data_IF_565637392125
#
_entry.id   IF_565637392125
#
_cell.length_a   1.000
_cell.length_b   1.000
_cell.length_c   1.000
_cell.angle_alpha   90.00
_cell.angle_beta   90.00
_cell.angle_gamma   90.00
#
_symmetry.space_group_name_H-M   'P 1'
#
loop_
_entity.id
_entity.type
_entity.pdbx_description
1 polymer ?
#
# COMPACT_ATOMS: atom_id res chain seq x y z
N UNK A 1 -2.54 18.35 -9.47
CA UNK A 1 -2.36 18.65 -8.04
C UNK A 1 -2.06 17.68 -7.15
N UNK A 2 -0.91 17.85 -7.31
CA UNK A 2 -0.60 16.44 -6.20
C UNK A 2 -1.07 15.87 -5.21
N UNK A 3 -1.04 14.72 -5.43
CA UNK A 3 -2.13 14.01 -4.67
C UNK A 3 -1.07 12.60 -3.76
N UNK A 4 -1.85 12.26 -2.74
CA UNK A 4 -0.86 11.31 -1.72
C UNK A 4 -2.07 10.04 -1.19
N UNK A 5 -1.83 8.86 -1.19
CA UNK A 5 -2.51 8.09 -1.34
C UNK A 5 -1.51 6.98 -0.39
N UNK A 6 -2.09 6.56 1.32
CA UNK A 6 -1.03 5.71 2.09
C UNK A 6 -1.69 4.50 1.65
N UNK A 7 -1.04 3.08 1.58
CA UNK A 7 -1.57 1.70 1.82
C UNK A 7 -0.61 1.62 3.00
N UNK A 8 -1.27 1.44 4.27
CA UNK A 8 -1.15 0.77 5.29
C UNK A 8 -1.44 -0.50 5.84
N UNK A 9 -0.69 -0.96 5.57
CA UNK A 9 -0.39 -2.76 6.57
C UNK A 9 -0.24 -3.08 7.75
N UNK A 10 -0.57 -3.31 8.51
CA UNK A 10 -0.51 -3.88 9.77
C UNK A 10 -0.35 -5.13 10.48
N UNK A 11 0.28 -5.95 10.79
CA UNK A 11 0.56 -7.20 11.08
C UNK A 11 0.86 -7.96 12.43
N UNK A 12 0.08 -8.86 13.13
CA UNK A 12 1.19 -9.93 13.75
C UNK A 12 0.63 -11.23 14.01
N UNK A 13 1.71 -11.81 14.20
CA UNK A 13 1.91 -13.54 13.53
C UNK A 13 1.08 -13.46 12.37
N UNK A 14 0.05 -14.49 12.03
CA UNK A 14 -0.28 -14.73 11.03
C UNK A 14 -1.58 -14.23 10.32
N UNK A 15 -1.61 -12.87 10.72
CA UNK A 15 -3.15 -12.15 11.10
C UNK A 15 -2.77 -10.37 10.58
N UNK A 16 -3.19 -9.95 9.12
CA UNK A 16 -2.72 -8.55 8.92
C UNK A 16 -4.09 -8.14 8.99
N UNK A 17 -4.24 -6.62 8.99
CA UNK A 17 -5.18 -5.83 9.06
C UNK A 17 -4.41 -4.44 7.90
N UNK A 18 -5.33 -3.95 7.20
CA UNK A 18 -5.06 -2.97 5.93
C UNK A 18 -6.03 -1.97 6.53
N UNK A 19 -5.04 -1.27 7.01
CA UNK A 19 -5.53 0.34 7.64
C UNK A 19 -6.27 1.32 7.19
N UNK A 20 -5.62 1.48 5.59
CA UNK A 20 -6.15 2.26 4.58
C UNK A 20 -7.75 1.69 4.31
N UNK A 21 -8.85 2.90 4.79
CA UNK A 21 -9.79 2.17 4.03
C UNK A 21 -10.30 1.91 2.93
N UNK A 22 -11.17 0.82 2.40
CA UNK A 22 -11.38 0.38 1.41
C UNK A 22 -11.89 1.65 0.65
N UNK A 23 -13.18 2.41 1.38
CA UNK A 23 -13.42 3.42 0.26
C UNK A 23 -12.53 4.42 -0.14
N UNK A 24 -11.28 4.72 0.59
CA UNK A 24 -10.19 5.21 0.02
C UNK A 24 -9.30 4.95 -1.41
N UNK A 25 -9.44 3.89 -1.74
CA UNK A 25 -8.94 2.84 -2.57
C UNK A 25 -9.30 2.72 -3.88
N UNK A 26 -9.23 4.44 -4.37
CA UNK A 26 -9.48 5.09 -5.94
C UNK A 26 -9.39 5.95 -6.05
N UNK A 27 -8.71 6.61 -7.35
CA UNK A 27 -7.66 7.88 -7.99
C UNK A 27 -8.61 8.96 -7.60
N UNK A 28 -8.50 10.25 -7.24
CA UNK A 28 -8.71 11.35 -6.88
C UNK A 28 -9.11 11.64 -5.12
N UNK A 29 -9.27 10.22 -4.23
CA UNK A 29 -8.45 10.72 -2.58
C UNK A 29 -7.78 10.69 -2.67
N UNK A 30 -7.46 11.37 -1.02
CA UNK A 30 -5.98 11.46 -0.46
C UNK A 30 -6.44 10.71 0.69
N UNK A 31 -5.19 9.84 1.49
CA UNK A 31 -5.10 9.35 2.51
C UNK A 31 -3.90 9.29 2.83
N UNK A 32 -4.16 9.98 4.23
CA UNK A 32 -2.35 9.78 4.76
C UNK A 32 -2.73 9.29 6.51
N UNK A 33 -1.75 7.79 5.87
CA UNK A 33 -2.08 7.11 7.03
C UNK A 33 -1.02 7.43 8.28
N UNK A 34 -1.82 7.48 9.81
CA UNK A 34 -0.86 7.42 10.78
C UNK A 34 -0.27 6.38 11.35
N UNK A 35 0.91 6.49 11.04
CA UNK A 35 1.83 5.54 11.48
C UNK A 35 2.32 5.62 13.19
N UNK A 36 2.22 6.86 13.27
CA UNK A 36 1.85 6.61 15.30
C UNK A 36 1.29 5.92 16.10
N UNK A 37 -0.11 5.87 15.39
CA UNK A 37 -1.40 4.61 15.82
C UNK A 37 -1.15 3.23 15.88
N UNK A 38 0.38 2.93 15.10
CA UNK A 38 0.61 1.45 14.85
C UNK A 38 1.02 1.26 16.71
N UNK A 39 -0.20 0.36 17.05
CA UNK A 39 0.78 -0.08 18.53
C UNK A 39 1.81 -1.28 18.44
N UNK A 40 2.49 -0.58 19.99
CA UNK A 40 3.93 -0.61 19.99
C UNK A 40 3.50 -2.89 19.72
N UNK A 41 5.02 -3.35 19.19
CA UNK A 41 5.41 -5.00 19.08
C UNK A 41 4.51 -5.14 17.55
N UNK A 42 3.49 -4.27 16.73
CA UNK A 42 2.93 -4.49 15.65
C UNK A 42 3.71 -4.86 14.24
N UNK A 43 4.02 -5.72 13.19
CA UNK A 43 4.95 -5.26 12.29
C UNK A 43 3.78 -4.53 11.29
N UNK A 44 4.64 -3.91 10.41
CA UNK A 44 3.97 -2.92 8.99
C UNK A 44 4.91 -2.42 7.93
N UNK A 45 4.17 -2.39 7.01
CA UNK A 45 3.97 -1.60 5.74
C UNK A 45 3.18 -0.60 5.41
N UNK A 46 4.23 0.53 5.11
CA UNK A 46 3.74 1.98 4.44
C UNK A 46 3.97 2.16 3.30
N UNK A 47 3.17 2.02 2.65
CA UNK A 47 3.52 2.18 0.99
C UNK A 47 2.63 3.82 0.93
N UNK A 48 3.49 4.54 0.96
CA UNK A 48 3.03 5.64 -0.26
C UNK A 48 3.10 6.17 -2.01
N UNK A 49 1.80 6.37 -2.09
CA UNK A 49 1.88 6.41 -3.80
C UNK A 49 1.84 7.68 -4.25
N UNK A 50 2.16 8.67 -4.83
CA UNK A 50 2.39 9.92 -5.55
C UNK A 50 1.95 10.35 -6.56
N UNK A 51 0.79 10.80 -7.19
CA UNK A 51 0.17 11.00 -8.38
C UNK A 51 -0.37 12.80 -8.87
N UNK A 52 -0.51 12.58 -9.62
CA UNK A 52 -1.55 14.09 -10.28
C UNK A 52 -2.30 13.17 -10.99
N UNK A 53 -3.76 14.36 -11.15
CA UNK A 53 -5.03 13.75 -11.95
C UNK A 53 -5.01 15.07 -12.82
N UNK A 54 -5.14 15.37 -13.99
CA UNK A 54 -5.20 16.04 -14.67
C UNK A 54 -7.04 16.27 -15.39
N UNK A 55 -7.52 17.52 -15.52
CA UNK A 55 -8.86 17.84 -15.72
C UNK A 55 -9.80 16.29 -16.69
N UNK A 56 -9.05 15.56 -17.30
CA UNK A 56 -9.47 14.79 -17.62
C UNK A 56 -9.37 13.58 -17.08
N UNK A 57 -8.61 13.33 -15.82
CA UNK A 57 -9.12 11.90 -14.82
C UNK A 57 -7.98 11.00 -15.68
N UNK A 58 -7.14 12.08 -16.32
CA UNK A 58 -5.44 11.18 -16.52
C UNK A 58 -4.68 11.42 -15.45
N UNK A 59 -3.60 9.90 -15.12
CA UNK A 59 -2.56 10.17 -13.80
C UNK A 59 -1.53 9.84 -14.48
N UNK A 60 -0.77 11.02 -14.08
CA UNK A 60 0.52 11.32 -14.18
C UNK A 60 1.51 11.51 -13.15
N UNK A 61 2.80 11.98 -13.27
CA UNK A 61 3.75 11.82 -12.12
C UNK A 61 4.18 11.19 -10.98
N UNK A 62 3.90 9.58 -11.64
CA UNK A 62 3.63 8.85 -10.23
C UNK A 62 5.12 8.55 -9.93
N UNK A 63 4.79 8.31 -8.60
CA UNK A 63 6.60 7.71 -7.90
C UNK A 63 5.61 7.45 -6.33
N UNK A 64 6.74 6.51 -5.67
CA UNK A 64 5.94 5.74 -4.04
C UNK A 64 7.33 6.48 -3.12
N UNK A 65 6.87 6.04 -2.09
CA UNK A 65 8.06 5.42 -1.00
C UNK A 65 7.58 4.28 -0.35
N UNK A 66 8.46 4.29 0.55
CA UNK A 66 7.95 2.75 1.28
C UNK A 66 8.51 2.83 2.70
N UNK A 67 8.15 2.90 3.61
CA UNK A 67 8.13 2.55 5.30
C UNK A 67 8.25 0.94 5.84
N UNK A 68 8.89 0.34 6.56
CA UNK A 68 8.19 -0.46 6.86
C UNK A 68 9.07 -1.14 8.13
N UNK A 69 8.64 -1.95 9.29
CA UNK A 69 9.20 -2.59 10.60
C UNK A 69 10.28 -3.47 9.89
N UNK A 70 10.28 -4.13 8.26
CA UNK A 70 10.88 -5.48 7.82
C UNK A 70 12.19 -4.99 7.32
N UNK A 71 13.51 -5.99 8.13
CA UNK A 71 14.53 -6.08 7.61
C UNK A 71 14.71 -6.03 6.30
N UNK A 72 15.97 -5.01 6.10
CA UNK A 72 16.01 -4.93 4.13
C UNK A 72 16.17 -6.55 3.83
N UNK A 73 15.40 -6.96 3.18
CA UNK A 73 15.49 -8.63 2.53
C UNK A 73 14.53 -8.86 1.13
N UNK A 74 14.59 -10.02 0.50
CA UNK A 74 14.06 -10.30 -0.72
C UNK A 74 12.73 -9.43 -1.30
N UNK A 75 11.71 -9.36 -0.15
CA UNK A 75 10.41 -8.82 -0.57
C UNK A 75 10.58 -7.81 -0.51
N UNK A 76 11.99 -6.57 0.02
CA UNK A 76 11.54 -5.20 -0.30
C UNK A 76 12.10 -4.58 -1.68
N UNK A 77 12.65 -5.46 -2.12
CA UNK A 77 13.24 -5.34 -3.78
C UNK A 77 12.22 -6.48 -4.96
N UNK A 78 11.36 -7.16 -4.40
CA UNK A 78 9.96 -8.01 -4.93
C UNK A 78 8.77 -7.01 -5.13
N UNK A 79 8.89 -6.23 -3.86
CA UNK A 79 7.73 -4.93 -3.68
C UNK A 79 7.88 -3.86 -4.38
N UNK A 80 9.61 -3.28 -4.82
CA UNK A 80 9.48 -2.37 -5.37
C UNK A 80 9.70 -3.12 -7.06
N UNK A 81 10.00 -3.99 -7.35
CA UNK A 81 9.91 -4.60 -8.94
C UNK A 81 8.13 -4.38 -9.41
N UNK A 82 7.19 -4.57 -8.34
CA UNK A 82 6.12 -4.92 -8.02
C UNK A 82 5.52 -3.73 -8.55
N UNK A 83 5.67 -2.51 -7.51
CA UNK A 83 5.25 -1.45 -7.79
C UNK A 83 5.93 -0.56 -9.06
N UNK A 84 7.37 -0.91 -9.65
CA UNK A 84 7.40 -0.34 -10.85
C UNK A 84 6.73 -0.87 -11.96
N UNK A 85 6.39 -2.30 -11.87
CA UNK A 85 5.46 -2.96 -13.40
C UNK A 85 3.96 -2.31 -13.01
N UNK A 86 3.59 -2.17 -11.93
CA UNK A 86 2.37 -2.14 -12.08
C UNK A 86 1.28 -0.19 -11.37
N UNK A 87 2.73 0.09 -10.19
CA UNK A 87 2.03 1.61 -10.15
C UNK A 87 2.23 2.36 -11.05
N UNK A 88 3.93 2.46 -11.55
CA UNK A 88 4.35 3.35 -12.51
C UNK A 88 3.82 2.97 -14.22
N UNK A 89 3.43 1.68 -14.48
CA UNK A 89 2.53 1.51 -15.57
C UNK A 89 1.39 1.78 -15.46
N UNK A 90 0.40 2.33 -16.64
CA UNK A 90 -1.10 2.34 -17.06
C UNK A 90 -1.84 1.60 -16.47
N UNK A 91 -1.60 0.01 -16.25
CA UNK A 91 -2.60 -0.94 -16.63
C UNK A 91 -3.08 -1.32 -15.34
N UNK A 92 -2.66 -0.96 -13.87
CA UNK A 92 -3.39 -1.87 -13.12
C UNK A 92 -4.41 -0.44 -12.07
N UNK A 93 -5.50 -0.95 -11.43
CA UNK A 93 -6.41 -0.34 -10.89
C UNK A 93 -5.83 -0.50 -9.06
N UNK A 94 -6.19 0.55 -8.28
CA UNK A 94 -5.64 0.74 -7.09
C UNK A 94 -5.78 -0.47 -5.95
N UNK A 95 -7.53 -1.09 -6.29
CA UNK A 95 -7.41 -1.98 -5.72
C UNK A 95 -6.96 -3.38 -6.22
N UNK A 96 -6.21 -3.05 -6.74
CA UNK A 96 -5.81 -4.70 -7.87
C UNK A 96 -4.01 -4.57 -7.42
N UNK A 97 -3.66 -3.56 -7.26
CA UNK A 97 -2.16 -3.11 -6.95
C UNK A 97 -2.09 -3.82 -5.46
N UNK A 98 -3.16 -2.64 -4.87
CA UNK A 98 -3.58 -3.47 -3.27
C UNK A 98 -3.58 -5.08 -3.35
N UNK A 99 -4.12 -6.00 -3.84
CA UNK A 99 -4.52 -6.83 -3.51
C UNK A 99 -3.30 -7.69 -3.71
N UNK A 100 -2.55 -7.13 -5.02
CA UNK A 100 -1.41 -7.57 -5.43
C UNK A 100 0.23 -7.49 -4.25
N UNK A 101 0.17 -6.65 -3.66
CA UNK A 101 1.04 -6.37 -1.86
C UNK A 101 0.64 -6.53 -0.93
N UNK A 102 -0.81 -7.05 -0.87
CA UNK A 102 -1.24 -7.91 0.28
C UNK A 102 -0.65 -9.60 -0.05
N UNK A 103 -0.69 -9.89 -1.13
CA UNK A 103 0.04 -11.55 -1.65
C UNK A 103 1.16 -11.28 -1.68
N UNK A 104 1.74 -10.61 -1.75
CA UNK A 104 3.11 -10.80 -1.91
C UNK A 104 3.63 -10.20 -0.34
N UNK A 105 3.18 -9.59 1.08
CA UNK A 105 3.40 -9.69 2.36
C UNK A 105 2.67 -11.30 2.08
N UNK A 106 1.51 -12.13 2.31
CA UNK A 106 1.32 -13.17 2.63
C UNK A 106 2.16 -13.96 2.28
N UNK A 107 2.96 -14.02 1.00
CA UNK A 107 3.87 -15.00 0.69
C UNK A 107 5.04 -14.79 1.46
N UNK A 108 5.67 -14.00 1.66
CA UNK A 108 6.91 -13.83 1.89
C UNK A 108 7.11 -13.87 3.67
N UNK A 109 5.49 -13.60 4.64
CA UNK A 109 5.68 -13.47 5.57
C UNK A 109 4.33 -14.18 6.70
N UNK A 110 4.01 -15.20 5.56
CA UNK A 110 3.05 -15.81 5.95
C UNK A 110 1.60 -15.48 6.25
N UNK A 111 1.53 -14.46 6.06
CA UNK A 111 -0.43 -13.72 6.78
C UNK A 111 -1.09 -14.58 5.97
N UNK A 112 -2.32 -15.11 6.59
CA UNK A 112 -3.22 -15.67 6.02
C UNK A 112 -4.69 -15.24 6.15
N UNK A 113 -4.72 -13.76 6.69
CA UNK A 113 -6.01 -13.91 6.71
C UNK A 113 -5.29 -12.24 6.90
N UNK A 114 -6.23 -11.12 5.65
CA UNK A 114 -6.44 -9.66 5.40
C UNK A 114 -7.90 -9.38 6.24
N UNK A 115 -8.04 -7.97 7.62
CA UNK A 115 -8.71 -7.56 7.13
C UNK A 115 -8.67 -6.25 7.00
N UNK A 116 -10.10 -5.38 6.87
CA UNK A 116 -10.20 -4.23 6.68
C UNK A 116 -10.60 -3.69 7.67
N UNK A 117 -10.47 -2.54 8.15
CA UNK A 117 -11.84 -1.88 9.08
C UNK A 117 -12.43 -1.62 8.97
N UNK A 118 -13.70 -1.61 9.81
CA UNK A 118 -15.34 -1.25 9.95
C UNK A 118 -15.33 0.05 10.10
N UNK A 119 -15.05 1.01 9.63
CA UNK A 119 -14.79 1.97 9.38
C UNK A 119 -16.19 2.90 8.77
#
# INVERSE_FOLDING_TARGET
>A
MLRRLDLLYVWEGDSGVMLTPRSKLKFGEQFQADIRGIPEGKDYLLVSLFYEIDESGGISNRSFSINTSLTKGPFIDELKGLLDNYWLYPMESLPGLNYRIMGLLSFHIGIKEWKFPDY
#
